data_IF_008706044971
#
_entry.id   IF_008706044971
#
_cell.length_a   1.000
_cell.length_b   1.000
_cell.length_c   1.000
_cell.angle_alpha   90.00
_cell.angle_beta   90.00
_cell.angle_gamma   90.00
#
_symmetry.space_group_name_H-M   'P 1'
#
loop_
_entity.id
_entity.type
_entity.pdbx_description
1 polymer ?
#
# COMPACT_ATOMS: atom_id res chain seq x y z
N UNK A 1 24.97 -36.25 -34.03
CA UNK A 1 23.89 -36.80 -33.29
C UNK A 1 24.48 -37.06 -31.91
N UNK A 2 23.86 -36.42 -30.89
CA UNK A 2 24.53 -36.54 -30.26
C UNK A 2 23.56 -35.94 -28.94
N UNK A 3 22.63 -36.85 -28.71
CA UNK A 3 21.19 -37.21 -27.91
C UNK A 3 21.63 -36.25 -26.56
N UNK A 4 20.89 -35.57 -26.21
CA UNK A 4 20.98 -34.66 -24.51
C UNK A 4 20.58 -35.27 -23.89
N UNK A 5 21.21 -36.00 -22.53
CA UNK A 5 21.07 -36.35 -21.37
C UNK A 5 19.89 -35.42 -20.93
N UNK A 6 17.98 -35.98 -21.09
CA UNK A 6 16.92 -35.13 -20.13
C UNK A 6 16.94 -36.26 -18.93
N UNK A 7 17.15 -35.04 -18.64
CA UNK A 7 17.42 -35.44 -17.11
C UNK A 7 16.04 -35.02 -16.54
N UNK A 8 15.14 -36.63 -15.90
CA UNK A 8 13.44 -35.99 -15.43
C UNK A 8 13.55 -36.07 -13.95
N UNK A 9 12.99 -35.45 -13.76
CA UNK A 9 13.22 -35.04 -11.93
C UNK A 9 11.50 -35.55 -11.02
N UNK A 10 11.28 -36.26 -10.46
CA UNK A 10 9.89 -36.62 -10.17
C UNK A 10 9.63 -35.63 -8.65
N UNK A 11 8.39 -34.42 -9.10
CA UNK A 11 8.13 -33.59 -7.54
C UNK A 11 6.99 -34.22 -7.52
N UNK A 12 6.76 -34.08 -5.97
CA UNK A 12 5.78 -34.93 -4.90
C UNK A 12 5.26 -33.84 -4.49
N UNK A 13 4.01 -33.27 -4.67
CA UNK A 13 3.16 -32.09 -4.18
C UNK A 13 2.07 -32.42 -3.05
N UNK A 14 2.14 -32.63 -1.63
CA UNK A 14 0.95 -32.84 -0.91
C UNK A 14 -0.03 -31.71 -1.42
N UNK A 15 -1.61 -33.05 -1.86
CA UNK A 15 -2.60 -32.45 -1.89
C UNK A 15 -3.15 -32.05 -0.61
N UNK A 16 -3.42 -32.79 0.37
CA UNK A 16 -4.35 -32.96 1.59
C UNK A 16 -3.91 -32.32 2.78
N UNK A 17 -4.30 -31.77 3.47
CA UNK A 17 -3.56 -31.30 4.79
C UNK A 17 -3.72 -32.17 5.87
N UNK A 18 -4.34 -33.30 6.08
CA UNK A 18 -4.85 -34.07 6.81
C UNK A 18 -4.83 -35.73 6.40
N UNK A 19 -4.40 -36.20 5.29
CA UNK A 19 -3.38 -37.14 4.90
C UNK A 19 -1.82 -37.29 4.11
N UNK A 20 -0.83 -37.56 5.08
CA UNK A 20 -0.02 -37.91 4.86
C UNK A 20 0.83 -38.23 3.84
N UNK A 21 0.00 -38.99 3.18
CA UNK A 21 0.47 -40.18 1.52
C UNK A 21 -0.28 -39.45 0.55
N UNK A 22 -0.81 -38.36 0.44
CA UNK A 22 -1.36 -37.85 -0.27
C UNK A 22 -0.81 -36.85 -1.47
N UNK A 23 -0.50 -37.72 -2.18
CA UNK A 23 0.47 -36.71 -3.29
C UNK A 23 0.46 -36.49 -4.31
N UNK A 24 0.50 -35.52 -5.26
CA UNK A 24 0.31 -35.44 -6.66
C UNK A 24 1.36 -35.95 -7.10
N UNK A 25 1.90 -36.45 -8.13
CA UNK A 25 3.02 -36.67 -8.82
C UNK A 25 3.30 -36.31 -9.94
N UNK A 26 3.96 -35.19 -10.32
CA UNK A 26 4.28 -35.00 -11.04
C UNK A 26 5.71 -34.62 -12.10
N UNK A 27 5.85 -35.46 -13.13
CA UNK A 27 7.18 -35.60 -13.78
C UNK A 27 8.08 -34.31 -15.05
N UNK A 28 8.83 -33.40 -14.26
CA UNK A 28 9.14 -32.74 -14.60
C UNK A 28 10.58 -32.66 -15.40
N UNK A 29 10.29 -31.64 -16.69
CA UNK A 29 11.82 -32.43 -17.59
C UNK A 29 12.89 -31.19 -16.83
N UNK A 30 14.38 -31.21 -16.60
CA UNK A 30 15.27 -30.63 -16.00
C UNK A 30 15.35 -29.57 -17.45
N UNK A 31 15.49 -28.02 -17.12
CA UNK A 31 16.26 -27.66 -17.91
C UNK A 31 18.03 -28.01 -17.97
N UNK A 32 18.34 -27.84 -19.21
CA UNK A 32 19.87 -28.28 -19.95
C UNK A 32 20.81 -27.96 -19.21
N UNK A 33 21.66 -28.67 -18.62
CA UNK A 33 22.80 -28.06 -17.57
C UNK A 33 23.66 -27.17 -18.15
N UNK A 34 23.40 -26.92 -19.38
CA UNK A 34 24.74 -25.72 -19.80
C UNK A 34 24.13 -24.34 -19.23
N UNK A 35 22.55 -24.55 -19.14
CA UNK A 35 22.23 -23.34 -18.57
C UNK A 35 22.88 -23.03 -17.17
N UNK A 36 22.58 -23.84 -16.55
CA UNK A 36 23.19 -24.20 -14.63
C UNK A 36 24.97 -23.38 -14.35
N UNK A 37 25.49 -23.44 -15.36
CA UNK A 37 27.05 -23.13 -15.38
C UNK A 37 27.58 -21.45 -15.59
N UNK A 38 25.97 -21.09 -16.19
CA UNK A 38 26.06 -19.24 -16.23
C UNK A 38 25.77 -19.06 -14.87
N UNK A 39 25.17 -19.51 -13.48
CA UNK A 39 24.70 -18.73 -12.49
C UNK A 39 26.07 -19.09 -11.55
N UNK A 40 26.74 -17.79 -11.79
CA UNK A 40 27.98 -17.79 -11.03
C UNK A 40 27.80 -16.49 -10.14
N UNK A 41 26.90 -16.60 -8.68
CA UNK A 41 26.52 -16.10 -7.74
C UNK A 41 27.92 -15.46 -6.64
N UNK A 42 29.09 -15.37 -7.40
CA UNK A 42 30.45 -15.48 -6.02
C UNK A 42 30.75 -14.61 -6.73
N UNK A 43 31.01 -13.19 -7.27
CA UNK A 43 31.64 -11.81 -8.02
C UNK A 43 30.94 -11.23 -6.94
N UNK A 44 32.00 -10.42 -6.24
CA UNK A 44 31.40 -9.05 -5.75
C UNK A 44 31.28 -8.10 -7.05
N UNK A 45 30.35 -7.22 -6.82
CA UNK A 45 30.31 -6.53 -8.35
C UNK A 45 31.27 -5.43 -8.15
N UNK A 46 32.26 -5.43 -9.68
CA UNK A 46 32.94 -4.27 -9.95
C UNK A 46 32.00 -3.25 -9.94
N UNK A 47 32.88 -1.92 -10.05
CA UNK A 47 32.23 -0.79 -10.50
C UNK A 47 32.35 -0.79 -12.41
N UNK A 48 31.62 -0.82 -12.54
CA UNK A 48 31.07 -0.75 -14.40
C UNK A 48 30.49 0.71 -14.70
N UNK A 49 31.30 1.28 -15.16
CA UNK A 49 30.86 2.00 -15.84
C UNK A 49 29.85 2.48 -16.85
N UNK A 50 28.97 3.72 -16.90
CA UNK A 50 28.15 4.14 -17.97
C UNK A 50 27.95 3.85 -19.20
N UNK A 51 27.59 2.62 -19.91
CA UNK A 51 27.31 2.11 -21.18
C UNK A 51 26.45 1.07 -21.16
N UNK A 52 24.65 0.86 -21.63
CA UNK A 52 24.01 -0.44 -21.96
C UNK A 52 23.41 -0.55 -20.52
N UNK A 53 23.50 -0.28 -19.69
CA UNK A 53 22.99 -0.39 -18.49
C UNK A 53 21.09 0.12 -18.79
N UNK A 54 20.28 -1.68 -19.72
CA UNK A 54 19.31 -1.24 -19.94
C UNK A 54 17.77 -1.42 -18.57
N UNK A 55 17.91 -0.20 -18.10
CA UNK A 55 17.07 0.02 -17.23
C UNK A 55 16.04 -0.85 -17.09
N UNK A 56 15.87 -0.90 -15.73
CA UNK A 56 14.91 -1.57 -15.16
C UNK A 56 14.01 -0.52 -14.72
N UNK A 57 13.52 0.21 -15.82
CA UNK A 57 12.32 1.29 -15.21
C UNK A 57 11.33 -0.07 -14.90
N UNK A 58 11.15 -0.38 -13.55
CA UNK A 58 9.86 -0.97 -13.28
C UNK A 58 8.79 0.30 -13.94
N UNK A 59 8.12 -0.67 -15.06
CA UNK A 59 7.19 0.39 -15.97
C UNK A 59 6.36 0.93 -14.27
N UNK A 60 6.08 2.04 -14.65
CA UNK A 60 5.20 2.99 -13.64
C UNK A 60 3.86 2.30 -13.58
N UNK A 61 3.05 1.63 -12.61
CA UNK A 61 1.97 1.14 -12.54
C UNK A 61 1.27 2.40 -13.13
N UNK A 62 0.64 2.03 -14.65
CA UNK A 62 0.17 3.25 -15.29
C UNK A 62 -1.57 3.76 -14.06
N UNK A 63 -1.09 4.51 -13.34
CA UNK A 63 -2.61 5.01 -12.75
C UNK A 63 -3.74 5.38 -13.74
N UNK A 64 -4.07 4.64 -14.03
CA UNK A 64 -6.17 4.11 -14.54
C UNK A 64 -6.32 5.42 -14.06
N UNK A 65 -6.44 6.13 -14.76
CA UNK A 65 -7.09 7.35 -15.09
C UNK A 65 -8.36 7.08 -14.79
N UNK A 66 -9.22 6.74 -14.20
CA UNK A 66 -11.01 6.72 -13.82
C UNK A 66 -11.04 8.17 -14.23
N UNK A 67 -12.42 8.80 -15.14
CA UNK A 67 -12.71 9.91 -15.03
C UNK A 67 -13.59 9.33 -13.78
N UNK A 68 -13.23 10.50 -13.21
CA UNK A 68 -14.04 10.95 -11.24
C UNK A 68 -15.08 12.60 -11.92
N UNK A 69 -15.94 12.56 -11.79
CA UNK A 69 -16.50 13.48 -11.53
C UNK A 69 -17.05 14.36 -10.49
N UNK A 70 -16.02 15.70 -10.04
CA UNK A 70 -15.75 16.08 -8.84
C UNK A 70 -17.92 17.24 -8.94
N UNK A 71 -18.49 16.57 -7.67
CA UNK A 71 -19.76 16.80 -7.07
C UNK A 71 -19.56 17.58 -6.04
N UNK A 72 -20.19 19.00 -6.36
CA UNK A 72 -20.36 20.00 -5.23
C UNK A 72 -21.95 19.46 -4.45
N UNK A 73 -21.27 19.12 -3.25
CA UNK A 73 -22.51 18.68 -2.56
C UNK A 73 -23.23 19.81 -1.82
N UNK A 74 -24.45 20.27 -2.07
CA UNK A 74 -25.78 21.44 -1.43
C UNK A 74 -25.59 21.40 0.17
N UNK A 75 -25.46 19.82 0.44
CA UNK A 75 -25.22 20.01 2.25
C UNK A 75 -23.77 19.21 2.49
N UNK A 76 -22.51 19.66 2.85
CA UNK A 76 -21.53 18.87 3.42
C UNK A 76 -22.00 18.17 4.92
N UNK A 77 -21.71 17.04 4.54
CA UNK A 77 -21.63 16.25 5.68
C UNK A 77 -20.67 16.75 6.86
N UNK A 78 -20.41 17.14 7.89
CA UNK A 78 -19.44 17.88 8.48
C UNK A 78 -19.39 17.56 9.75
N UNK A 79 -18.68 17.29 10.75
CA UNK A 79 -18.41 16.86 12.18
C UNK A 79 -17.56 17.80 12.66
N UNK A 80 -18.07 18.46 13.41
CA UNK A 80 -17.23 19.20 14.34
C UNK A 80 -16.85 18.80 15.81
N UNK A 81 -15.58 18.66 15.75
CA UNK A 81 -15.16 17.94 16.68
C UNK A 81 -14.00 19.41 17.78
N UNK A 82 -14.87 19.62 19.06
CA UNK A 82 -13.72 20.62 20.07
C UNK A 82 -13.33 20.21 20.65
N UNK A 83 -11.87 20.86 20.82
CA UNK A 83 -10.52 20.56 21.33
C UNK A 83 -10.49 20.71 22.44
N UNK A 84 -9.97 19.93 23.68
CA UNK A 84 -10.00 20.24 24.95
C UNK A 84 -8.73 21.06 25.52
N UNK A 85 -7.43 20.64 24.25
CA UNK A 85 -6.63 21.20 24.39
C UNK A 85 -6.25 22.42 23.13
N UNK A 86 -7.47 23.31 22.80
CA UNK A 86 -6.95 24.11 22.23
C UNK A 86 -5.17 24.66 21.68
N UNK A 87 -4.69 24.67 20.74
CA UNK A 87 -3.13 25.10 19.72
C UNK A 87 -3.64 26.38 19.19
N UNK A 88 -1.62 27.09 19.47
CA UNK A 88 -1.72 27.76 18.11
C UNK A 88 -1.02 26.95 17.35
N UNK A 89 -1.13 27.50 15.85
CA UNK A 89 -0.07 27.37 14.98
C UNK A 89 0.20 28.10 14.05
N UNK A 90 1.59 28.04 13.46
CA UNK A 90 2.07 29.19 12.43
C UNK A 90 0.90 30.24 11.79
N UNK A 91 1.07 28.83 10.79
CA UNK A 91 -0.20 29.16 9.77
C UNK A 91 -1.72 28.42 9.61
N UNK A 92 -2.07 28.46 11.25
CA UNK A 92 -3.30 28.20 11.43
C UNK A 92 -4.25 29.05 12.14
N UNK A 93 -3.27 29.87 13.08
CA UNK A 93 -3.42 30.74 14.39
C UNK A 93 -4.20 29.66 15.29
N UNK A 94 -5.02 29.98 16.17
CA UNK A 94 -5.61 29.56 17.12
C UNK A 94 -6.86 28.69 16.99
N UNK A 95 -6.59 27.04 17.25
CA UNK A 95 -7.48 26.24 16.44
C UNK A 95 -8.39 25.75 17.74
N UNK A 96 -9.50 25.75 18.09
CA UNK A 96 -10.32 25.42 19.24
C UNK A 96 -11.09 24.07 18.43
N UNK A 97 -11.75 24.22 17.72
CA UNK A 97 -12.35 23.06 16.98
C UNK A 97 -11.71 22.59 15.39
N UNK A 98 -11.76 21.62 15.15
CA UNK A 98 -11.43 20.42 14.16
C UNK A 98 -12.75 20.34 13.31
N UNK A 99 -13.19 20.41 12.23
CA UNK A 99 -14.17 20.32 11.74
C UNK A 99 -13.32 18.69 10.60
N UNK A 100 -14.24 18.08 10.41
CA UNK A 100 -14.03 16.49 9.82
C UNK A 100 -15.37 16.46 8.53
N UNK A 101 -14.69 16.10 7.42
CA UNK A 101 -15.76 16.80 6.61
C UNK A 101 -15.42 14.99 5.71
N UNK A 102 -16.58 14.10 5.34
CA UNK A 102 -16.92 13.10 4.70
C UNK A 102 -16.41 13.18 2.84
N UNK A 103 -15.10 12.55 3.01
CA UNK A 103 -14.10 12.71 1.53
C UNK A 103 -15.54 11.80 0.67
N UNK A 104 -15.78 12.11 -0.63
CA UNK A 104 -16.25 10.92 -1.61
C UNK A 104 -15.73 9.80 -1.82
N UNK A 105 -16.07 8.95 -3.11
CA UNK A 105 -15.38 7.88 -2.44
C UNK A 105 -14.37 7.92 -4.09
N UNK A 106 -14.52 8.88 -4.94
CA UNK A 106 -12.98 9.54 -5.78
C UNK A 106 -12.10 9.94 -4.98
N UNK A 107 -12.50 10.70 -3.97
CA UNK A 107 -11.26 11.81 -3.23
C UNK A 107 -10.47 10.55 -2.71
N UNK A 108 -10.98 9.71 -2.23
CA UNK A 108 -10.36 8.16 -0.99
C UNK A 108 -9.68 7.89 -2.13
N UNK A 109 -10.23 7.34 -3.23
CA UNK A 109 -9.65 6.63 -4.64
C UNK A 109 -8.57 7.88 -5.21
N UNK A 110 -8.24 9.14 -5.08
CA UNK A 110 -6.78 9.81 -5.45
C UNK A 110 -6.03 9.14 -4.32
N UNK A 111 -6.36 9.69 -3.13
CA UNK A 111 -5.55 9.46 -2.41
C UNK A 111 -4.37 7.89 -1.99
N UNK A 112 -5.33 7.30 -2.68
CA UNK A 112 -4.88 5.84 -2.29
C UNK A 112 -3.97 5.25 -3.52
N UNK A 113 -4.29 5.96 -4.65
CA UNK A 113 -3.66 6.22 -6.13
C UNK A 113 -2.54 7.07 -6.04
N UNK A 114 -2.47 8.16 -5.27
CA UNK A 114 -1.17 9.02 -5.40
C UNK A 114 0.29 8.36 -4.77
N UNK A 115 -0.69 7.47 -3.81
CA UNK A 115 0.76 6.36 -3.02
C UNK A 115 1.63 5.96 -3.93
N UNK A 116 3.34 5.56 -4.16
CA UNK A 116 4.25 5.52 -5.06
C UNK A 116 4.71 4.50 -4.37
N UNK A 117 4.69 4.45 -2.90
CA UNK A 117 5.58 2.89 -2.35
C UNK A 117 4.88 3.01 -0.90
N UNK A 118 4.08 2.02 -0.34
CA UNK A 118 4.35 1.44 1.15
C UNK A 118 2.41 1.83 1.43
N UNK A 119 2.11 1.07 2.36
CA UNK A 119 0.72 0.94 3.40
C UNK A 119 0.09 2.57 3.29
N UNK A 120 -0.99 2.10 3.36
CA UNK A 120 -1.46 3.45 3.57
C UNK A 120 -1.50 4.27 5.12
N UNK A 121 -0.99 5.20 4.65
CA UNK A 121 -0.53 6.09 6.20
C UNK A 121 -1.70 6.97 6.10
N UNK A 122 -2.61 6.26 7.21
CA UNK A 122 -4.37 6.49 7.64
C UNK A 122 -4.03 8.12 7.86
N UNK A 123 -3.23 8.79 8.02
CA UNK A 123 -2.80 10.37 8.47
C UNK A 123 -3.05 11.36 6.96
N UNK A 124 -2.73 10.74 5.90
CA UNK A 124 -3.22 11.32 5.02
C UNK A 124 -4.37 11.70 4.14
N UNK A 125 -5.53 10.37 4.64
CA UNK A 125 -7.13 10.70 4.53
C UNK A 125 -7.32 11.45 5.39
N UNK A 126 -7.07 11.26 6.75
CA UNK A 126 -7.42 12.02 7.96
C UNK A 126 -7.06 13.51 7.60
N UNK A 127 -5.55 13.88 7.03
CA UNK A 127 -5.46 15.31 6.67
C UNK A 127 -7.01 15.83 5.17
N UNK A 128 -6.90 14.77 4.48
CA UNK A 128 -7.93 15.51 3.56
C UNK A 128 -9.15 15.65 4.49
N UNK A 129 -9.38 14.64 5.06
CA UNK A 129 -10.75 14.76 6.05
C UNK A 129 -11.14 16.37 6.62
N UNK A 130 -10.18 16.38 7.30
CA UNK A 130 -10.13 17.85 8.13
C UNK A 130 -9.33 18.86 7.70
N UNK A 131 -9.00 19.19 6.62
CA UNK A 131 -8.17 20.15 6.02
C UNK A 131 -6.55 20.72 6.95
N UNK A 132 -6.36 19.84 8.04
CA UNK A 132 -4.93 19.72 8.92
C UNK A 132 -3.66 18.69 8.15
N UNK A 133 -2.76 19.14 8.23
CA UNK A 133 -1.61 18.40 7.37
C UNK A 133 -1.32 17.09 8.68
N UNK A 134 -1.19 15.97 7.82
CA UNK A 134 -1.12 15.16 8.83
C UNK A 134 -0.11 15.29 10.20
N UNK A 135 1.06 16.32 10.15
CA UNK A 135 1.90 16.81 10.95
C UNK A 135 1.02 17.45 12.11
N UNK A 136 0.46 18.00 11.68
CA UNK A 136 -0.89 19.09 13.09
C UNK A 136 -1.34 17.80 13.80
N UNK A 137 -2.23 16.86 12.70
CA UNK A 137 -3.14 15.84 13.49
C UNK A 137 -2.01 14.92 14.60
N UNK A 138 -1.08 14.34 14.11
CA UNK A 138 -0.24 13.85 14.98
C UNK A 138 0.43 14.58 16.13
N UNK A 139 0.58 16.16 16.04
CA UNK A 139 1.17 16.83 17.16
C UNK A 139 -0.44 17.11 18.41
N UNK A 140 -1.47 16.84 18.03
CA UNK A 140 -2.63 16.78 18.88
C UNK A 140 -2.07 16.11 20.09
N UNK A 141 -2.58 16.70 21.37
CA UNK A 141 -2.99 16.23 22.30
C UNK A 141 -3.18 14.41 22.53
N UNK A 142 -3.04 13.77 23.49
CA UNK A 142 -2.89 12.36 22.87
C UNK A 142 -4.85 12.24 22.88
N UNK A 143 -5.32 12.87 24.06
CA UNK A 143 -7.16 12.46 24.33
C UNK A 143 -7.43 13.42 22.99
N UNK A 144 -7.27 14.41 22.60
CA UNK A 144 -7.58 15.15 20.76
C UNK A 144 -7.73 14.72 19.96
N UNK A 145 -6.27 13.95 19.73
CA UNK A 145 -5.68 13.05 18.79
C UNK A 145 -6.63 11.53 18.25
N UNK A 146 -7.13 11.14 19.68
CA UNK A 146 -7.95 10.16 19.47
C UNK A 146 -9.65 10.22 19.08
N UNK A 147 -9.96 11.55 19.58
CA UNK A 147 -11.19 12.01 19.44
C UNK A 147 -11.52 12.31 17.83
N UNK A 148 -10.56 13.20 17.12
CA UNK A 148 -10.17 13.56 15.78
C UNK A 148 -10.16 12.55 14.97
N UNK A 149 -9.37 11.72 15.68
CA UNK A 149 -9.17 10.20 14.46
C UNK A 149 -10.21 9.38 14.45
N UNK A 150 -10.70 8.96 15.37
CA UNK A 150 -12.15 8.55 15.72
C UNK A 150 -13.18 8.52 15.07
N UNK A 151 -13.42 10.17 14.78
CA UNK A 151 -14.31 11.19 13.93
C UNK A 151 -14.22 10.71 12.67
N UNK A 152 -12.76 11.01 12.06
CA UNK A 152 -12.31 10.45 10.93
C UNK A 152 -12.62 8.91 10.66
N UNK A 153 -12.26 7.87 11.88
CA UNK A 153 -12.05 6.62 10.96
C UNK A 153 -14.07 6.00 10.93
N UNK A 154 -15.00 6.76 11.78
CA UNK A 154 -16.54 6.08 11.42
C UNK A 154 -16.85 6.91 9.84
N UNK A 155 -15.98 7.30 9.06
CA UNK A 155 -16.10 7.63 7.84
C UNK A 155 -15.73 6.76 6.93
N UNK A 156 -14.45 6.19 7.15
CA UNK A 156 -13.58 5.17 6.43
C UNK A 156 -14.37 4.47 5.78
N UNK A 157 -14.52 4.09 4.46
CA UNK A 157 -14.65 2.70 3.60
C UNK A 157 -14.49 1.48 4.39
N UNK A 158 -15.28 0.68 4.78
CA UNK A 158 -15.10 -0.65 5.52
C UNK A 158 -14.08 -1.22 4.76
N UNK A 159 -13.24 -0.84 3.74
CA UNK A 159 -12.25 -1.94 3.48
C UNK A 159 -10.86 -1.21 3.68
N UNK A 160 -11.13 0.09 4.37
CA UNK A 160 -9.73 0.79 4.44
C UNK A 160 -9.80 0.73 6.32
N UNK A 161 -10.84 0.32 6.78
CA UNK A 161 -11.22 -0.20 8.52
C UNK A 161 -9.96 -1.09 8.51
N UNK A 162 -9.19 -1.23 9.77
CA UNK A 162 -8.10 -1.89 10.41
C UNK A 162 -8.64 -2.95 10.87
N UNK A 163 -8.81 -4.14 10.31
CA UNK A 163 -9.32 -5.51 11.20
C UNK A 163 -9.56 -4.84 12.25
N UNK A 164 -11.19 -5.17 13.01
CA UNK A 164 -11.10 -5.14 14.56
C UNK A 164 -11.06 -6.66 14.66
N UNK A 165 -9.86 -6.98 14.94
CA UNK A 165 -9.47 -8.43 16.05
C UNK A 165 -10.14 -8.40 17.59
N UNK A 166 -11.30 -8.57 17.21
CA UNK A 166 -12.11 -8.73 18.66
C UNK A 166 -11.58 -10.12 19.78
#
# INVERSE_FOLDING_TARGET
>A
MQDEPTIKVTVRTPQSKDDAEDFLVEEILMPPLEKWQELDNSRPPAPASKENANQGHAAPLRAVERPIAKLSFLKPVVTEVPLEFPFEHPDLGAVHIVAVQRLTVGQVGDILDARQNGAPDLFDIYAAMTGLSAEVLRGLEAGDGERVTGACFDFLPQLLRPAQSG
#
